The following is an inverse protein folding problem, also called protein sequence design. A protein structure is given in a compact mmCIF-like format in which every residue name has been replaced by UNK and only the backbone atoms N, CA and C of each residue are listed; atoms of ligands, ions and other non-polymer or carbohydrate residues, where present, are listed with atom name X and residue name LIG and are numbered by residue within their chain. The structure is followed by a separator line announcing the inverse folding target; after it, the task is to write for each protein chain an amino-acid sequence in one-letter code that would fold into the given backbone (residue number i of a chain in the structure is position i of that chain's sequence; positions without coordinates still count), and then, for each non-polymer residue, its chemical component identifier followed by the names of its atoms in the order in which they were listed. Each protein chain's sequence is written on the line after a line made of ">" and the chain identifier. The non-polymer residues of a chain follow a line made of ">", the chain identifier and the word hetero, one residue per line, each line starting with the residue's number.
data_IF_837388959907
#
_entry.id   IF_837388959907
#
_cell.length_a   1.000
_cell.length_b   1.000
_cell.length_c   1.000
_cell.angle_alpha   90.00
_cell.angle_beta   90.00
_cell.angle_gamma   90.00
#
_symmetry.space_group_name_H-M   'P 1'
#
loop_
_entity.id
_entity.type
_entity.pdbx_description
1 polymer ?
#
# COMPACT_ATOMS: atom_id res chain seq x y z
N UNK A 1 -26.08 -10.39 9.70
CA UNK A 1 -25.40 -9.63 11.31
C UNK A 1 -24.28 -8.41 10.50
N UNK A 2 -24.40 -7.50 10.61
CA UNK A 2 -23.74 -6.28 10.37
C UNK A 2 -22.31 -6.39 11.27
N UNK A 3 -20.97 -5.88 10.62
CA UNK A 3 -19.75 -6.31 11.08
C UNK A 3 -20.07 -4.79 12.04
N UNK A 4 -18.37 -4.36 13.20
CA UNK A 4 -18.47 -3.53 14.19
C UNK A 4 -18.81 -2.25 12.69
N UNK A 5 -19.59 -1.18 13.23
CA UNK A 5 -19.25 -0.07 12.14
C UNK A 5 -17.77 0.50 12.08
N UNK A 6 -16.93 1.11 11.39
CA UNK A 6 -16.01 1.97 11.32
C UNK A 6 -16.43 2.79 12.31
N UNK A 7 -14.96 2.85 12.76
CA UNK A 7 -15.00 4.36 14.18
C UNK A 7 -15.19 5.62 13.58
N UNK A 8 -15.83 6.51 14.29
CA UNK A 8 -15.90 7.69 14.53
C UNK A 8 -14.77 8.45 13.79
N UNK A 9 -13.32 8.16 14.11
CA UNK A 9 -12.45 8.79 13.61
C UNK A 9 -12.32 8.52 11.99
N UNK A 10 -12.29 7.07 11.93
CA UNK A 10 -11.97 6.53 10.70
C UNK A 10 -13.21 6.95 9.65
N UNK A 11 -14.47 7.51 9.90
CA UNK A 11 -15.49 8.17 8.99
C UNK A 11 -15.11 9.75 8.64
N UNK A 12 -14.84 10.05 9.81
CA UNK A 12 -14.47 11.79 9.68
C UNK A 12 -13.24 11.76 8.88
N UNK A 13 -11.90 11.18 8.84
CA UNK A 13 -11.11 11.18 7.87
C UNK A 13 -11.49 10.36 6.60
N UNK A 14 -12.22 10.12 6.27
CA UNK A 14 -12.97 9.28 5.14
C UNK A 14 -13.64 10.58 4.10
N UNK A 15 -14.50 11.60 5.01
CA UNK A 15 -14.86 12.39 4.58
C UNK A 15 -13.91 13.56 4.25
N UNK A 16 -12.75 13.68 5.10
CA UNK A 16 -11.90 14.81 4.47
C UNK A 16 -11.39 14.49 3.45
N UNK A 17 -11.27 13.15 3.09
CA UNK A 17 -10.19 12.52 1.89
C UNK A 17 -11.46 13.11 0.75
N UNK A 18 -12.72 12.74 0.98
CA UNK A 18 -13.91 12.96 -0.19
C UNK A 18 -14.05 14.32 -0.15
N UNK A 19 -13.80 15.24 0.73
CA UNK A 19 -13.68 17.08 0.14
C UNK A 19 -12.75 16.97 -0.41
N UNK A 20 -11.46 16.61 -0.57
CA UNK A 20 -10.12 16.99 -0.94
C UNK A 20 -9.24 17.91 -0.10
N UNK A 21 -9.62 17.53 1.23
CA UNK A 21 -9.18 18.91 1.91
C UNK A 21 -7.63 18.12 2.42
N UNK A 22 -7.61 16.95 2.35
CA UNK A 22 -6.02 16.18 2.59
C UNK A 22 -5.58 15.80 1.45
N UNK A 23 -3.92 16.05 0.91
CA UNK A 23 -3.60 15.60 -0.14
C UNK A 23 -3.45 14.30 0.23
N UNK A 24 -3.65 13.02 -1.07
CA UNK A 24 -3.53 12.05 -1.05
C UNK A 24 -2.39 10.71 -1.79
N UNK A 25 -1.23 10.25 -0.94
CA UNK A 25 -0.33 9.28 -1.72
C UNK A 25 -0.75 8.18 -1.51
N UNK A 26 -0.17 7.35 -2.79
CA UNK A 26 -0.40 5.54 -2.03
C UNK A 26 1.45 5.53 -2.05
N UNK A 27 1.29 4.04 -1.35
CA UNK A 27 2.76 3.67 -1.12
C UNK A 27 2.43 1.99 -1.03
N UNK A 28 3.78 1.25 -1.90
CA UNK A 28 3.86 0.36 -1.41
C UNK A 28 5.41 -0.30 -1.62
N UNK A 29 5.66 -0.92 -0.97
CA UNK A 29 7.21 -1.80 -0.70
C UNK A 29 7.26 -3.09 -1.33
N UNK A 30 8.21 -3.10 -2.37
CA UNK A 30 8.48 -4.78 -2.68
C UNK A 30 9.86 -5.20 -1.76
N UNK A 31 9.90 -6.25 -0.92
CA UNK A 31 11.01 -7.11 -0.25
C UNK A 31 11.63 -8.48 -0.83
N UNK A 32 12.61 -8.34 -0.50
CA UNK A 32 13.47 -9.76 -0.61
C UNK A 32 13.38 -10.50 0.28
N UNK A 33 14.02 -11.73 0.65
CA UNK A 33 14.33 -12.55 1.76
C UNK A 33 15.85 -12.53 1.82
N UNK A 34 15.80 -12.35 3.41
CA UNK A 34 17.17 -12.33 4.12
C UNK A 34 17.27 -13.73 4.80
N UNK A 35 16.73 -14.63 4.60
CA UNK A 35 16.32 -15.86 5.73
C UNK A 35 14.94 -16.79 4.83
N UNK A 36 14.68 -17.83 5.94
CA UNK A 36 14.01 -19.10 5.61
C UNK A 36 12.50 -18.62 5.95
N UNK A 37 12.10 -17.44 6.84
CA UNK A 37 11.00 -17.27 7.76
C UNK A 37 10.21 -16.80 6.58
N UNK A 38 9.16 -16.37 7.12
CA UNK A 38 7.82 -14.93 6.49
C UNK A 38 8.44 -13.50 6.95
N UNK A 39 9.33 -13.18 8.41
CA UNK A 39 9.59 -12.72 9.03
C UNK A 39 11.30 -11.59 8.77
N UNK A 40 11.59 -12.96 8.08
CA UNK A 40 12.77 -12.59 7.20
C UNK A 40 13.09 -11.67 6.21
N UNK A 41 12.48 -10.91 5.91
CA UNK A 41 12.46 -9.52 4.50
C UNK A 41 13.61 -8.58 5.22
N UNK A 42 13.86 -7.61 3.65
CA UNK A 42 14.07 -6.67 3.62
C UNK A 42 13.21 -5.79 2.34
N UNK A 43 13.55 -4.88 2.95
CA UNK A 43 13.36 -3.29 1.99
C UNK A 43 13.61 -3.29 0.74
N UNK A 44 13.92 -3.62 -0.74
CA UNK A 44 14.05 -3.60 -1.57
C UNK A 44 13.97 -2.60 -2.98
N UNK A 45 12.21 -2.30 -3.08
CA UNK A 45 11.40 -1.27 -3.83
C UNK A 45 10.36 -0.42 -3.05
N UNK A 46 10.49 0.56 -2.98
CA UNK A 46 9.71 1.61 -2.37
C UNK A 46 9.01 2.70 -3.95
N UNK A 47 7.86 2.62 -4.08
CA UNK A 47 6.57 2.83 -4.48
C UNK A 47 6.22 4.34 -4.17
N UNK A 48 5.99 5.28 -4.11
CA UNK A 48 4.85 6.47 -4.16
C UNK A 48 4.21 7.18 -5.61
N UNK A 49 2.91 7.14 -5.63
CA UNK A 49 2.28 7.76 -6.61
C UNK A 49 1.11 8.87 -5.81
N UNK A 50 1.02 10.00 -6.91
CA UNK A 50 -0.12 11.11 -6.27
C UNK A 50 -1.23 10.61 -6.27
N UNK A 51 -1.92 11.45 -6.20
CA UNK A 51 -3.66 11.10 -6.13
C UNK A 51 -4.34 10.61 -7.28
N UNK A 52 -3.72 11.36 -8.68
CA UNK A 52 -3.78 10.51 -10.12
C UNK A 52 -3.10 9.26 -10.28
N UNK A 53 -2.35 8.47 -9.84
CA UNK A 53 -1.88 7.44 -9.72
C UNK A 53 -0.26 7.53 -10.38
N UNK A 54 0.31 8.71 -10.54
CA UNK A 54 1.17 8.95 -11.33
C UNK A 54 2.71 8.98 -10.35
N UNK A 55 3.41 8.19 -10.78
CA UNK A 55 4.79 8.05 -10.32
C UNK A 55 5.19 9.03 -9.68
N UNK A 56 5.28 9.58 -8.30
CA UNK A 56 6.47 10.49 -7.20
C UNK A 56 7.67 9.94 -7.02
N UNK A 57 7.53 8.55 -6.81
CA UNK A 57 9.14 7.89 -6.12
C UNK A 57 8.94 6.68 -6.64
N UNK A 58 9.83 6.40 -7.44
CA UNK A 58 10.24 5.13 -7.74
C UNK A 58 11.71 4.74 -6.99
N UNK A 59 12.67 4.23 -6.37
CA UNK A 59 13.92 4.13 -5.17
C UNK A 59 13.84 2.54 -5.05
N UNK A 60 15.45 2.04 -6.02
CA UNK A 60 15.67 0.39 -5.57
C UNK A 60 16.49 0.87 -4.00
N UNK A 61 16.86 -0.53 -3.23
CA UNK A 61 17.26 -0.46 -1.87
C UNK A 61 18.03 -1.73 -1.80
N UNK A 62 19.11 -1.25 -1.51
CA UNK A 62 20.82 -1.95 -1.22
C UNK A 62 20.36 -2.43 -0.25
N UNK A 63 19.79 -3.81 0.57
CA UNK A 63 19.40 -4.63 1.37
C UNK A 63 20.68 -4.15 2.50
N UNK A 64 20.94 -4.35 3.77
CA UNK A 64 22.09 -4.45 4.69
C UNK A 64 22.30 -5.74 4.78
N UNK A 65 21.50 -6.55 4.66
CA UNK A 65 21.83 -8.23 5.16
C UNK A 65 22.02 -9.26 4.00
N UNK A 66 22.41 -10.04 4.10
CA UNK A 66 22.76 -10.76 2.65
C UNK A 66 21.36 -11.14 2.81
N UNK A 67 21.10 -11.22 0.95
CA UNK A 67 20.07 -11.75 0.52
C UNK A 67 19.99 -12.81 -0.39
N UNK A 68 19.09 -13.72 0.53
CA UNK A 68 18.66 -15.45 0.27
C UNK A 68 18.34 -15.19 -0.97
N UNK A 69 17.52 -14.74 -1.57
CA UNK A 69 15.66 -14.63 -2.51
C UNK A 69 16.06 -13.27 -2.77
N UNK A 70 15.99 -12.95 -3.87
CA UNK A 70 15.24 -11.78 -4.86
C UNK A 70 13.96 -11.76 -4.78
N UNK A 71 13.20 -13.24 -4.68
CA UNK A 71 12.00 -13.66 -4.79
C UNK A 71 11.78 -12.55 -6.39
N UNK A 72 12.46 -13.00 -7.51
CA UNK A 72 12.24 -12.29 -8.86
C UNK A 72 10.65 -12.99 -9.35
N UNK A 73 10.65 -13.86 -9.45
CA UNK A 73 9.12 -14.29 -9.85
C UNK A 73 7.68 -13.62 -9.25
N UNK A 74 7.86 -13.22 -7.97
CA UNK A 74 7.05 -12.26 -7.61
C UNK A 74 6.78 -10.92 -7.53
N UNK A 75 8.36 -10.20 -7.19
CA UNK A 75 8.69 -8.65 -6.77
C UNK A 75 9.29 -8.28 -8.60
N UNK A 76 10.14 -8.88 -9.51
CA UNK A 76 10.74 -8.90 -10.37
C UNK A 76 11.76 -8.21 -10.19
N UNK A 77 12.14 -8.21 -9.12
CA UNK A 77 13.88 -7.39 -8.45
C UNK A 77 14.72 -8.48 -8.90
N UNK A 78 15.68 -8.55 -9.58
CA UNK A 78 17.36 -9.15 -9.56
C UNK A 78 18.41 -8.60 -8.78
N UNK A 79 19.25 -9.54 -8.56
CA UNK A 79 20.61 -8.81 -7.92
C UNK A 79 21.22 -7.75 -8.88
N UNK A 80 21.42 -8.03 -10.09
CA UNK A 80 22.01 -7.12 -10.90
C UNK A 80 21.32 -5.37 -10.75
N UNK A 81 19.99 -5.28 -10.60
CA UNK A 81 18.78 -4.17 -10.36
C UNK A 81 19.66 -3.45 -9.54
N UNK A 82 19.56 -4.17 -8.39
CA UNK A 82 20.02 -4.10 -7.01
C UNK A 82 21.17 -3.28 -6.92
N UNK A 83 22.27 -4.20 -7.37
CA UNK A 83 23.43 -3.61 -7.32
C UNK A 83 23.67 -2.05 -8.34
N UNK A 84 23.16 -2.45 -9.39
CA UNK A 84 23.23 -0.99 -10.66
C UNK A 84 21.94 0.08 -9.70
N UNK A 85 21.13 -0.10 -9.46
CA UNK A 85 20.19 1.46 -8.84
C UNK A 85 20.14 1.67 -7.37
N UNK A 86 20.31 0.23 -6.43
CA UNK A 86 19.80 -0.01 -5.09
C UNK A 86 20.67 1.32 -4.31
N UNK A 87 19.77 2.16 -3.87
CA UNK A 87 20.21 2.89 -2.61
C UNK A 87 20.44 2.31 -1.31
N UNK A 88 21.08 2.68 -0.01
CA UNK A 88 20.83 2.35 1.00
C UNK A 88 19.64 2.84 1.64
N UNK A 89 19.05 2.04 2.64
CA UNK A 89 17.61 2.31 2.62
C UNK A 89 17.31 3.78 3.86
N UNK A 90 18.49 4.21 4.29
CA UNK A 90 18.33 5.67 4.67
C UNK A 90 18.18 6.30 4.01
N UNK A 91 18.72 6.68 2.88
CA UNK A 91 18.75 7.55 2.04
C UNK A 91 17.67 7.13 1.21
N UNK A 92 16.77 6.51 0.54
CA UNK A 92 15.64 5.98 0.35
C UNK A 92 14.41 6.70 0.94
N UNK A 93 14.41 7.02 2.08
CA UNK A 93 13.84 7.03 3.21
C UNK A 93 13.95 8.46 3.18
N UNK A 94 15.11 9.03 3.58
CA UNK A 94 14.82 10.48 3.69
C UNK A 94 14.26 10.90 1.95
N UNK A 95 14.76 10.49 0.60
CA UNK A 95 14.07 10.65 -0.68
C UNK A 95 13.01 10.60 0.01
N UNK A 96 12.33 9.52 0.02
CA UNK A 96 10.90 8.97 0.73
C UNK A 96 9.83 10.21 1.09
N UNK A 97 10.59 10.71 2.16
CA UNK A 97 10.08 11.94 3.19
C UNK A 97 10.14 13.42 2.72
N UNK A 98 10.99 13.29 1.97
CA UNK A 98 11.15 14.99 1.03
C UNK A 98 10.27 14.75 -0.09
N UNK A 99 9.38 13.98 -0.47
CA UNK A 99 8.28 13.79 -1.64
C UNK A 99 6.98 13.89 -0.65
N UNK A 100 6.97 13.05 0.43
CA UNK A 100 5.75 12.61 0.83
C UNK A 100 5.15 14.24 1.79
N UNK A 101 4.49 14.85 1.45
CA UNK A 101 3.63 16.18 2.52
C UNK A 101 3.23 15.69 3.91
N UNK A 102 3.93 15.92 5.15
CA UNK A 102 3.40 15.46 6.39
C UNK A 102 1.71 15.97 6.64
N UNK A 103 0.85 16.60 5.43
CA UNK A 103 -0.41 16.44 5.83
C UNK A 103 -1.35 15.49 5.17
N UNK A 104 -0.35 14.78 4.30
CA UNK A 104 -0.56 13.88 3.26
C UNK A 104 -1.18 12.59 3.89
N UNK A 105 -2.46 12.28 3.01
CA UNK A 105 -3.25 10.96 3.36
C UNK A 105 -2.06 9.74 2.95
N UNK A 106 -1.64 8.82 3.76
CA UNK A 106 -0.73 7.62 2.73
C UNK A 106 -1.76 6.51 2.72
N UNK A 107 -2.29 6.04 1.71
CA UNK A 107 -2.90 5.10 1.53
C UNK A 107 -1.97 3.81 0.81
N UNK A 108 -2.74 2.43 1.06
CA UNK A 108 -2.04 1.42 0.70
C UNK A 108 -2.75 0.34 1.08
N UNK A 109 -2.28 -1.09 0.45
CA UNK A 109 -3.01 -2.32 1.31
C UNK A 109 -2.10 -2.70 2.38
N UNK A 110 -2.67 -3.02 3.35
CA UNK A 110 -1.72 -3.33 4.66
C UNK A 110 -1.01 -2.33 5.26
N UNK A 111 -0.70 -1.50 4.89
CA UNK A 111 0.01 0.37 4.87
C UNK A 111 0.50 0.05 5.92
N UNK A 112 -0.29 -0.05 7.26
CA UNK A 112 0.72 0.03 8.55
C UNK A 112 2.34 -1.34 8.23
N UNK A 113 2.26 -2.39 7.80
CA UNK A 113 2.92 -3.11 7.83
C UNK A 113 4.25 -2.35 7.11
N UNK A 114 3.80 -1.59 5.94
CA UNK A 114 5.12 -0.81 4.97
C UNK A 114 5.58 0.35 5.63
N UNK A 115 5.21 1.30 6.77
CA UNK A 115 5.02 2.40 7.68
C UNK A 115 5.69 1.72 8.49
N UNK A 116 5.57 0.54 8.86
CA UNK A 116 6.91 0.06 10.07
C UNK A 116 7.83 0.19 9.46
N UNK A 117 7.90 -0.88 8.60
CA UNK A 117 9.68 -0.92 7.75
C UNK A 117 10.46 0.53 7.50
N UNK A 118 9.65 0.78 6.74
CA UNK A 118 9.94 2.35 6.79
C UNK A 118 10.22 3.15 7.90
N UNK A 119 9.93 2.95 9.17
CA UNK A 119 10.08 4.03 9.87
C UNK A 119 9.33 5.43 10.03
N UNK A 120 7.87 5.14 9.00
CA UNK A 120 7.10 6.48 8.74
C UNK A 120 6.24 5.97 9.89
N UNK A 121 5.33 7.33 10.43
CA UNK A 121 4.51 7.67 11.66
C UNK A 121 3.67 8.56 11.04
N UNK A 122 2.17 8.09 11.95
CA UNK A 122 1.11 9.08 11.89
C UNK A 122 0.60 9.10 13.18
N UNK A 123 0.53 10.55 13.52
CA UNK A 123 0.83 11.73 13.09
C UNK A 123 2.32 11.89 12.55
N UNK A 124 3.02 12.81 11.58
CA UNK A 124 4.38 12.88 11.48
C UNK A 124 5.10 13.01 10.54
N UNK A 125 5.22 11.55 9.77
CA UNK A 125 6.08 11.72 8.45
C UNK A 125 4.63 11.81 7.54
N UNK A 126 3.37 11.56 7.81
CA UNK A 126 2.00 12.05 7.56
C UNK A 126 0.83 12.06 8.10
N UNK A 127 -0.35 12.67 7.78
CA UNK A 127 -1.51 13.25 8.48
C UNK A 127 -2.03 11.92 8.93
N UNK A 128 -2.11 10.93 8.01
CA UNK A 128 -3.09 9.57 8.32
C UNK A 128 -2.45 8.47 7.28
N UNK A 129 -2.80 7.01 7.96
CA UNK A 129 -2.49 5.81 7.15
C UNK A 129 -3.65 5.44 7.14
N UNK A 130 -4.31 4.83 5.35
CA UNK A 130 -5.62 4.70 5.03
C UNK A 130 -5.32 3.57 4.33
N UNK A 131 -5.98 2.40 5.42
CA UNK A 131 -5.80 0.68 5.17
C UNK A 131 -6.87 0.27 4.24
N UNK A 132 -6.51 0.19 3.11
CA UNK A 132 -8.02 -0.31 2.00
C UNK A 132 -8.10 -1.48 2.33
N UNK A 133 -7.21 -2.84 3.56
CA UNK A 133 -7.36 -3.98 3.68
C UNK A 133 -8.82 -3.62 4.52
N UNK A 134 -8.78 -2.70 5.44
CA UNK A 134 -10.05 -2.06 6.36
C UNK A 134 -10.92 -2.02 5.84
N UNK A 135 -10.43 -1.14 4.31
CA UNK A 135 -12.26 -0.82 3.56
C UNK A 135 -12.76 -1.68 2.58
N UNK A 136 -12.18 -2.77 2.33
CA UNK A 136 -12.40 -3.78 1.40
C UNK A 136 -12.64 -5.17 2.49
N UNK A 137 -12.41 -5.26 3.30
CA UNK A 137 -12.66 -6.76 4.26
C UNK A 137 -14.43 -7.08 4.46
N UNK A 138 -14.76 -7.83 4.15
CA UNK A 138 -16.13 -8.67 4.44
C UNK A 138 -16.19 -9.40 6.20
N UNK A 139 -17.18 -8.87 6.64
CA UNK A 139 -17.55 -9.93 7.69
C UNK A 139 -18.35 -11.41 7.50
N UNK A 140 -18.05 -12.36 8.19
CA UNK A 140 -18.49 -14.05 7.58
C UNK A 140 -19.32 -14.46 8.89
N UNK A 141 -19.78 -13.60 9.55
CA UNK A 141 -20.77 -13.63 11.15
C UNK A 141 -19.70 -14.19 12.30
N UNK A 142 -18.60 -14.32 12.25
CA UNK A 142 -17.38 -13.96 13.61
C UNK A 142 -16.54 -13.38 13.19
N UNK A 143 -15.49 -13.37 12.08
CA UNK A 143 -13.97 -12.54 12.15
C UNK A 143 -14.59 -11.56 10.64
N UNK A 144 -13.53 -10.42 10.58
CA UNK A 144 -13.33 -10.06 8.70
C UNK A 144 -12.16 -11.05 8.66
N UNK A 145 -12.66 -10.79 7.21
CA UNK A 145 -11.87 -11.85 5.88
C UNK A 145 -11.13 -10.55 5.39
N UNK A 146 -10.07 -10.65 5.05
CA UNK A 146 -9.44 -9.86 4.44
C UNK A 146 -9.21 -10.59 2.66
N UNK A 147 -8.81 -9.51 1.85
CA UNK A 147 -8.67 -9.47 0.47
C UNK A 147 -7.37 -9.39 0.12
N UNK A 148 -6.35 -10.02 -1.20
CA UNK A 148 -5.73 -9.40 -1.79
C UNK A 148 -6.10 -8.25 -2.71
N UNK A 149 -5.08 -7.45 -2.33
CA UNK A 149 -4.84 -6.32 -3.42
C UNK A 149 -5.24 -6.44 -5.07
N UNK A 150 -4.82 -7.88 -5.43
CA UNK A 150 -5.32 -8.55 -6.74
C UNK A 150 -7.11 -8.99 -7.39
N UNK A 151 -7.56 -9.28 -6.07
CA UNK A 151 -8.88 -9.70 -5.53
C UNK A 151 -9.20 -8.62 -5.63
N UNK A 152 -8.81 -7.44 -5.22
CA UNK A 152 -10.19 -6.02 -4.67
C UNK A 152 -9.84 -5.61 -6.38
N UNK A 153 -8.88 -5.35 -6.65
CA UNK A 153 -9.19 -4.91 -8.05
C UNK A 153 -9.62 -5.48 -9.24
N UNK A 154 -9.42 -7.00 -9.19
CA UNK A 154 -10.50 -8.00 -10.36
C UNK A 154 -11.95 -7.68 -10.16
N UNK A 155 -12.50 -7.89 -8.56
CA UNK A 155 -13.89 -7.47 -8.31
C UNK A 155 -14.31 -5.86 -8.68
N UNK A 156 -13.28 -4.79 -8.07
CA UNK A 156 -14.17 -3.71 -8.18
C UNK A 156 -13.75 -2.75 -9.41
N UNK A 157 -12.30 -3.28 -9.67
CA UNK A 157 -11.73 -2.15 -10.86
C UNK A 157 -12.03 -2.99 -12.99
N UNK A 158 -12.19 -4.58 -12.26
CA UNK A 158 -12.15 -5.17 -13.36
C UNK A 158 -11.17 -5.40 -13.77
N UNK A 159 -9.57 -5.09 -12.92
CA UNK A 159 -8.07 -5.38 -13.48
C UNK A 159 -7.78 -6.69 -12.52
N UNK A 160 -7.31 -7.59 -14.14
CA UNK A 160 -6.34 -8.41 -13.61
C UNK A 160 -5.39 -8.89 -13.91
N UNK A 161 -4.31 -8.43 -12.87
CA UNK A 161 -3.28 -8.79 -13.34
C UNK A 161 -2.71 -10.43 -14.33
N UNK A 162 -1.67 -10.08 -15.61
CA UNK A 162 -1.98 -10.95 -16.23
C UNK A 162 -0.98 -12.27 -14.99
N UNK A 163 -1.05 -13.44 -16.10
CA UNK A 163 -0.29 -14.86 -15.53
C UNK A 163 1.25 -13.97 -15.87
N UNK A 164 2.20 -14.89 -14.77
CA UNK A 164 3.72 -14.46 -15.09
C UNK A 164 4.40 -12.98 -14.69
N UNK A 165 3.19 -11.78 -14.01
CA UNK A 165 3.58 -10.97 -14.45
C UNK A 165 4.19 -9.88 -12.80
N UNK A 166 5.30 -9.81 -12.40
CA UNK A 166 5.68 -9.63 -11.18
C UNK A 166 5.11 -8.50 -10.51
N UNK A 167 4.60 -8.21 -9.25
CA UNK A 167 4.70 -7.21 -8.46
C UNK A 167 5.76 -6.02 -9.04
N UNK A 168 4.90 -4.79 -8.86
CA UNK A 168 6.01 -3.12 -9.14
C UNK A 168 5.54 -2.18 -7.80
N UNK A 169 6.45 -1.85 -7.00
CA UNK A 169 5.72 -1.20 -5.98
C UNK A 169 5.12 0.39 -6.38
N UNK A 170 5.54 0.67 -7.63
CA UNK A 170 4.97 1.79 -8.14
C UNK A 170 3.80 1.63 -9.02
N UNK A 171 3.76 0.24 -9.72
CA UNK A 171 2.34 -0.18 -9.91
C UNK A 171 1.18 -0.58 -8.81
N UNK A 172 1.77 -1.35 -8.42
CA UNK A 172 0.95 -1.97 -6.69
C UNK A 172 -0.02 -0.29 -5.96
N UNK A 173 1.03 0.44 -6.07
CA UNK A 173 0.76 1.84 -4.70
C UNK A 173 -0.32 2.07 -6.02
N UNK A 174 0.10 2.32 -7.40
CA UNK A 174 -1.10 2.99 -8.21
C UNK A 174 -2.89 2.47 -8.19
N UNK A 175 -2.73 1.14 -8.22
CA UNK A 175 -3.85 0.43 -8.41
C UNK A 175 -4.62 0.39 -6.67
N UNK A 176 -3.77 0.44 -5.55
CA UNK A 176 -3.70 1.15 -4.37
C UNK A 176 -4.82 2.30 -4.21
N UNK A 177 -4.46 3.87 -5.11
CA UNK A 177 -4.94 4.68 -5.18
C UNK A 177 -6.04 4.75 -5.86
N UNK A 178 -6.58 3.89 -7.37
CA UNK A 178 -7.25 3.44 -8.03
C UNK A 178 -8.58 2.83 -6.74
N UNK A 179 -8.30 1.72 -6.76
CA UNK A 179 -8.98 0.95 -5.40
C UNK A 179 -9.71 1.91 -4.57
N UNK A 180 -8.83 3.01 -3.99
CA UNK A 180 -9.34 4.12 -3.41
C UNK A 180 -10.77 5.22 -3.85
N UNK A 181 -9.76 5.50 -5.28
CA UNK A 181 -10.90 6.17 -5.83
C UNK A 181 -12.22 5.71 -6.61
N UNK A 182 -12.39 4.71 -6.13
CA UNK A 182 -13.40 3.13 -6.57
C UNK A 182 -14.54 3.71 -5.20
N UNK A 183 -13.78 3.21 -4.55
CA UNK A 183 -14.11 3.04 -2.54
C UNK A 183 -14.82 4.23 -2.68
N UNK A 184 -14.29 5.80 -2.82
CA UNK A 184 -14.73 7.13 -2.62
C UNK A 184 -15.91 7.25 -3.43
N UNK A 185 -16.37 6.65 -4.69
CA UNK A 185 -17.20 7.12 -5.48
C UNK A 185 -18.49 6.19 -5.35
N UNK A 186 -18.33 4.87 -4.34
CA UNK A 186 -19.56 3.97 -4.40
C UNK A 186 -20.23 4.51 -3.42
N UNK A 187 -21.89 4.48 -3.62
CA UNK A 187 -23.32 4.54 -2.72
C UNK A 187 -22.76 4.27 -1.31
N UNK A 188 -23.28 5.01 -0.36
CA UNK A 188 -23.08 4.54 1.29
C UNK A 188 -23.70 3.31 1.11
N UNK A 189 -24.79 2.62 0.49
CA UNK A 189 -24.95 1.05 0.70
C UNK A 189 -24.54 -0.19 0.07
N UNK A 190 -23.06 0.58 -1.15
CA UNK A 190 -22.40 -0.44 -1.27
C UNK A 190 -21.25 -0.18 -0.08
N UNK A 191 -20.84 0.87 -0.27
CA UNK A 191 -20.05 1.21 1.32
C UNK A 191 -19.86 0.41 2.58
N UNK A 192 -21.90 0.17 2.69
CA UNK A 192 -21.67 -0.74 3.97
C UNK A 192 -21.59 -2.17 3.46
N UNK A 193 -22.15 -2.40 2.07
CA UNK A 193 -21.60 -4.30 2.10
C UNK A 193 -20.38 -4.39 2.27
N UNK A 194 -19.20 -3.44 1.87
CA UNK A 194 -18.13 -3.87 1.83
C UNK A 194 -17.44 -4.10 3.39
N UNK A 195 -18.66 -3.43 4.38
CA UNK A 195 -18.86 -3.63 5.75
C UNK A 195 -19.32 -4.81 6.39
N UNK A 196 -20.09 -5.51 5.59
CA UNK A 196 -21.73 -5.70 6.43
C UNK A 196 -21.48 -7.37 5.92
N UNK A 197 -20.50 -8.29 5.00
CA UNK A 197 -21.03 -9.48 4.94
C UNK A 197 -19.28 -10.20 4.94
#
# INVERSE_FOLDING_TARGET
>A
ATGPALSAETSLLLRRLETGELPMYALDVECVATGKTHNDRAVAQIGLVDAYGRCVLNVYVKPKKEVVSYLTPLTGLTAALIDERGVPLEEAIRVLRSRLPSSAALVGTNIGQDAKWLGLTAPGDCALLVDLAALFRAWDGSRYVYFSQDHCAKVWLGAVRPPNVAHDAVGDAAVSMALLGCYMRMPDSAKAQCHAR
#
